data_IF_867977461122
#
_entry.id   IF_867977461122
#
_cell.length_a   1.000
_cell.length_b   1.000
_cell.length_c   1.000
_cell.angle_alpha   90.00
_cell.angle_beta   90.00
_cell.angle_gamma   90.00
#
_symmetry.space_group_name_H-M   'P 1'
#
loop_
_entity.id
_entity.type
_entity.pdbx_description
1 polymer ?
#
# COMPACT_ATOMS: atom_id res chain seq x y z
N UNK A 1 -2.32 22.17 25.01
CA UNK A 1 -1.46 20.79 25.74
C UNK A 1 -1.19 19.03 24.65
N UNK A 2 -0.25 19.04 24.69
CA UNK A 2 -0.09 17.56 24.11
C UNK A 2 -0.41 16.58 25.65
N UNK A 3 -1.51 15.50 25.65
CA UNK A 3 -1.88 15.17 26.40
C UNK A 3 -1.73 14.01 25.98
N UNK A 4 -0.66 12.79 26.88
CA UNK A 4 -0.02 11.39 26.68
C UNK A 4 -1.48 10.52 26.25
N UNK A 5 -1.11 10.03 25.43
CA UNK A 5 -2.57 9.06 25.18
C UNK A 5 -1.68 7.67 25.49
N UNK A 6 -2.85 7.07 26.17
CA UNK A 6 -2.43 5.61 27.34
C UNK A 6 -2.91 4.42 26.69
N UNK A 7 -3.15 4.25 25.57
CA UNK A 7 -3.77 3.37 24.99
C UNK A 7 -2.87 2.51 24.14
N UNK A 8 -2.59 0.98 24.34
CA UNK A 8 -1.18 0.13 23.61
C UNK A 8 -2.06 -0.14 22.75
N UNK A 9 -1.01 -0.31 21.50
CA UNK A 9 -1.45 -1.35 20.16
C UNK A 9 -1.39 -2.50 20.77
N UNK A 10 -2.71 -3.16 20.36
CA UNK A 10 -2.58 -4.84 21.33
C UNK A 10 -2.49 -5.54 19.41
N UNK A 11 -1.50 -6.96 19.31
CA UNK A 11 -1.18 -7.25 18.26
C UNK A 11 -2.48 -8.45 18.38
N UNK A 12 -2.92 -9.17 17.14
CA UNK A 12 -3.73 -10.74 17.28
C UNK A 12 -5.27 -10.34 17.85
N UNK A 13 -5.42 -8.82 17.81
CA UNK A 13 -6.73 -8.13 17.55
C UNK A 13 -7.43 -8.10 16.35
N UNK A 14 -8.51 -7.59 16.36
CA UNK A 14 -9.11 -7.18 15.24
C UNK A 14 -9.29 -5.23 15.80
N UNK A 15 -8.76 -4.45 15.09
CA UNK A 15 -8.68 -3.19 15.31
C UNK A 15 -9.75 -2.16 15.25
N UNK A 16 -10.42 -1.47 15.23
CA UNK A 16 -11.51 -0.27 15.57
C UNK A 16 -10.77 1.19 15.53
N UNK A 17 -11.63 1.79 15.10
CA UNK A 17 -11.30 3.09 14.83
C UNK A 17 -12.22 3.74 16.21
N UNK A 18 -11.32 4.62 16.42
CA UNK A 18 -11.69 5.46 17.84
C UNK A 18 -13.39 5.81 17.69
N UNK A 19 -14.00 5.74 17.08
CA UNK A 19 -15.72 5.56 17.13
C UNK A 19 -15.88 3.94 17.24
N UNK A 20 -15.19 3.55 17.33
CA UNK A 20 -15.47 1.46 17.13
C UNK A 20 -16.25 1.13 16.53
N UNK A 21 -15.71 1.46 15.12
CA UNK A 21 -15.82 0.56 13.61
C UNK A 21 -14.44 -0.08 13.37
N UNK A 22 -15.15 -1.06 12.67
CA UNK A 22 -14.20 -1.88 11.72
C UNK A 22 -12.73 -1.19 11.43
N UNK A 23 -11.87 -2.25 11.29
CA UNK A 23 -10.46 -1.28 10.46
C UNK A 23 -10.33 -2.29 8.99
N UNK A 24 -10.83 -2.28 8.14
CA UNK A 24 -10.13 -3.53 6.79
C UNK A 24 -8.95 -2.24 6.06
N UNK A 25 -8.02 -2.62 5.87
CA UNK A 25 -6.84 -2.18 5.71
C UNK A 25 -5.65 -3.10 5.18
N UNK A 26 -6.20 -3.86 4.04
CA UNK A 26 -5.43 -5.13 3.64
C UNK A 26 -4.06 -4.81 2.85
N UNK A 27 -3.46 -5.01 2.86
CA UNK A 27 -1.84 -4.96 1.86
C UNK A 27 -1.53 -3.77 1.49
N UNK A 28 -1.86 -2.69 2.50
CA UNK A 28 -1.40 -1.55 2.11
C UNK A 28 -0.17 -1.08 2.95
N UNK A 29 -0.36 0.14 3.70
CA UNK A 29 0.99 1.20 4.28
C UNK A 29 0.17 2.09 4.73
N UNK A 30 0.98 2.49 5.79
CA UNK A 30 1.01 4.35 6.44
C UNK A 30 1.70 5.23 6.33
N UNK A 31 1.72 6.26 5.62
CA UNK A 31 2.43 7.39 5.10
C UNK A 31 2.36 8.62 5.65
N UNK A 32 3.13 9.55 6.17
CA UNK A 32 2.97 10.96 6.72
C UNK A 32 2.71 11.63 5.65
N UNK A 33 1.46 12.75 5.89
CA UNK A 33 1.07 13.73 4.61
C UNK A 33 0.91 15.00 5.57
N UNK A 34 0.67 15.89 4.84
CA UNK A 34 -0.31 17.38 5.57
C UNK A 34 -1.31 16.99 5.02
N UNK A 35 -2.53 17.69 6.17
CA UNK A 35 -3.72 17.79 5.35
C UNK A 35 -3.90 18.87 4.85
N UNK A 36 -4.98 19.88 4.61
CA UNK A 36 -5.59 20.64 4.14
C UNK A 36 -5.12 21.98 4.96
N UNK A 37 -5.39 21.83 6.56
CA UNK A 37 -4.70 22.58 7.31
C UNK A 37 -3.03 22.78 7.36
N UNK A 38 -2.30 21.79 6.86
CA UNK A 38 -1.06 22.01 6.67
C UNK A 38 -0.31 21.15 8.36
N UNK A 39 -1.47 20.54 8.77
CA UNK A 39 -1.30 19.62 10.01
C UNK A 39 -0.50 18.13 9.55
N UNK A 40 0.50 18.12 10.04
CA UNK A 40 0.90 16.63 9.67
C UNK A 40 0.56 15.36 10.37
N UNK A 41 -0.04 14.41 9.70
CA UNK A 41 -0.88 13.02 9.72
C UNK A 41 -0.67 11.67 9.32
N UNK A 42 -0.36 10.95 9.84
CA UNK A 42 -0.35 9.96 9.37
C UNK A 42 -1.79 8.91 8.75
N UNK A 43 -1.42 8.34 7.51
CA UNK A 43 -2.51 7.93 6.90
C UNK A 43 -2.57 6.82 6.25
N UNK A 44 -3.57 5.82 6.71
CA UNK A 44 -2.86 4.41 6.45
C UNK A 44 -4.15 3.91 5.50
N UNK A 45 -3.80 4.06 4.48
CA UNK A 45 -4.14 2.78 3.32
C UNK A 45 -4.33 1.54 3.03
N UNK A 46 -4.80 0.86 2.76
CA UNK A 46 -5.22 -0.64 2.51
C UNK A 46 -6.57 -1.11 1.68
N UNK A 47 -6.24 -2.25 1.22
CA UNK A 47 -7.51 -2.55 0.42
C UNK A 47 -8.57 -3.21 1.25
N UNK A 48 -9.80 -2.78 1.04
CA UNK A 48 -11.02 -3.44 1.82
C UNK A 48 -11.22 -4.29 0.86
N UNK A 49 -10.99 -5.95 1.22
CA UNK A 49 -11.84 -7.41 0.75
C UNK A 49 -13.16 -7.50 1.53
N UNK A 50 -14.28 -7.74 0.77
CA UNK A 50 -15.60 -8.27 0.96
C UNK A 50 -15.44 -9.34 2.08
N UNK A 51 -14.42 -10.31 1.61
CA UNK A 51 -13.89 -11.32 2.96
C UNK A 51 -13.77 -11.09 4.05
N UNK A 52 -13.08 -10.18 4.17
CA UNK A 52 -12.89 -9.41 5.28
C UNK A 52 -13.50 -9.05 6.51
N UNK A 53 -14.70 -8.76 6.07
CA UNK A 53 -16.26 -8.41 6.98
C UNK A 53 -16.65 -9.73 7.26
N UNK A 54 -16.31 -11.04 6.50
CA UNK A 54 -16.72 -12.50 7.01
C UNK A 54 -15.71 -13.40 7.82
N UNK A 55 -14.20 -12.81 7.83
CA UNK A 55 -13.50 -13.57 8.49
C UNK A 55 -13.61 -12.98 9.83
N UNK A 56 -13.62 -11.46 9.94
CA UNK A 56 -14.09 -10.94 11.16
C UNK A 56 -15.20 -11.65 11.67
N UNK A 57 -16.40 -12.16 11.79
CA UNK A 57 -17.26 -12.50 11.95
C UNK A 57 -17.20 -13.68 12.64
N UNK A 58 -16.32 -14.44 12.03
CA UNK A 58 -15.58 -15.67 12.42
C UNK A 58 -14.48 -16.20 11.81
N UNK A 59 -13.36 -15.99 12.75
CA UNK A 59 -12.25 -15.40 11.95
C UNK A 59 -11.32 -17.03 12.48
N UNK A 60 -12.31 -17.57 12.55
CA UNK A 60 -11.91 -19.57 12.36
C UNK A 60 -12.10 -20.25 10.71
N UNK A 61 -12.74 -19.11 9.76
CA UNK A 61 -13.25 -19.72 8.58
C UNK A 61 -12.00 -18.78 7.85
N UNK A 62 -11.64 -19.89 6.83
CA UNK A 62 -10.81 -18.71 5.43
C UNK A 62 -11.48 -18.86 4.42
N UNK A 63 -11.13 -18.07 3.64
CA UNK A 63 -12.15 -17.67 2.58
C UNK A 63 -11.20 -17.98 0.98
N UNK A 64 -11.71 -18.66 0.18
CA UNK A 64 -10.80 -18.42 -1.10
C UNK A 64 -10.32 -17.23 -1.88
N UNK A 65 -11.18 -16.40 -1.85
CA UNK A 65 -11.35 -15.27 -2.84
C UNK A 65 -11.16 -13.84 -1.93
N UNK A 66 -10.09 -12.79 -2.56
CA UNK A 66 -10.16 -11.84 -2.13
C UNK A 66 -10.94 -10.70 -2.89
N UNK A 67 -12.12 -10.40 -2.89
CA UNK A 67 -12.96 -9.38 -3.69
C UNK A 67 -12.62 -8.64 -3.51
N UNK A 68 -12.25 -7.43 -4.47
CA UNK A 68 -11.90 -6.20 -3.83
C UNK A 68 -13.18 -5.44 -3.96
N UNK A 69 -13.27 -4.51 -2.81
CA UNK A 69 -14.49 -3.69 -2.76
C UNK A 69 -13.99 -1.83 -2.87
N UNK A 70 -13.08 -1.85 -1.88
CA UNK A 70 -12.54 -0.54 -2.09
C UNK A 70 -11.35 -0.56 -1.29
N UNK A 71 -10.04 1.16 -1.58
CA UNK A 71 -9.09 1.39 -1.17
C UNK A 71 -9.86 2.08 0.32
N UNK A 72 -9.53 1.82 1.38
CA UNK A 72 -9.92 2.63 2.61
C UNK A 72 -8.65 3.89 2.64
N UNK A 73 -9.10 4.52 3.56
CA UNK A 73 -7.84 5.27 4.29
C UNK A 73 -8.23 5.82 6.01
N UNK A 74 -7.91 5.88 6.68
CA UNK A 74 -7.42 6.09 8.09
C UNK A 74 -6.54 7.50 8.33
N UNK A 75 -6.94 8.13 9.12
CA UNK A 75 -5.29 9.03 9.84
C UNK A 75 -5.73 9.03 11.51
N UNK A 76 -4.81 9.28 11.44
CA UNK A 76 -4.11 9.63 12.97
C UNK A 76 -2.66 10.21 12.92
N UNK A 77 -3.26 10.92 14.33
CA UNK A 77 -1.80 11.96 15.20
C UNK A 77 -0.98 11.24 15.95
N UNK A 78 -1.34 10.17 16.35
CA UNK A 78 -0.30 9.02 17.53
C UNK A 78 -0.43 8.05 17.02
N UNK A 79 -0.99 6.96 15.97
CA UNK A 79 -0.19 5.40 15.43
C UNK A 79 -1.34 4.58 16.22
N UNK A 80 -2.40 5.15 16.98
CA UNK A 80 -3.21 4.28 18.17
C UNK A 80 -4.45 4.70 17.38
N UNK A 81 -5.50 5.98 17.63
CA UNK A 81 -6.74 6.56 17.64
C UNK A 81 -6.67 7.02 16.18
N UNK A 82 -7.01 5.12 15.44
CA UNK A 82 -7.51 5.83 13.74
C UNK A 82 -8.64 6.82 13.93
N UNK A 83 -9.02 7.20 12.52
CA UNK A 83 -10.53 8.09 12.24
C UNK A 83 -10.76 7.37 10.65
N UNK A 84 -11.44 6.89 10.69
CA UNK A 84 -12.06 7.01 9.05
C UNK A 84 -12.19 8.05 8.34
N UNK A 85 -11.06 8.10 7.36
CA UNK A 85 -11.47 9.50 6.49
C UNK A 85 -12.70 9.30 4.91
N UNK A 86 -12.49 7.86 5.19
CA UNK A 86 -13.50 7.42 3.75
C UNK A 86 -12.86 6.04 2.73
N UNK A 87 -13.24 5.68 1.72
CA UNK A 87 -13.01 5.08 0.79
C UNK A 87 -12.09 5.80 -0.38
N UNK A 88 -11.33 5.80 -1.00
CA UNK A 88 -10.08 6.73 -1.59
C UNK A 88 -10.27 6.15 -3.04
N UNK A 89 -10.55 4.51 -3.28
CA UNK A 89 -10.64 3.79 -4.18
C UNK A 89 -12.23 3.42 -4.34
N UNK A 90 -12.34 2.69 -5.58
CA UNK A 90 -13.77 2.16 -5.70
C UNK A 90 -13.88 0.60 -6.78
N UNK A 91 -14.44 -0.12 -5.90
CA UNK A 91 -14.61 -1.49 -7.50
C UNK A 91 -14.90 -0.96 -8.75
N UNK A 92 -16.07 0.13 -8.40
CA UNK A 92 -16.42 0.49 -10.48
C UNK A 92 -14.87 1.81 -10.76
N UNK A 93 -14.16 2.14 -10.26
CA UNK A 93 -12.98 2.78 -10.82
C UNK A 93 -11.67 1.88 -10.80
N UNK A 94 -12.12 0.93 -9.80
CA UNK A 94 -10.92 -0.17 -10.44
C UNK A 94 -11.16 -1.40 -11.64
N UNK A 95 -12.55 -1.12 -12.04
CA UNK A 95 -12.92 -2.03 -12.62
C UNK A 95 -13.95 -1.32 -14.03
N UNK A 96 -14.22 -0.12 -14.51
CA UNK A 96 -15.05 0.27 -14.81
C UNK A 96 -15.51 -0.36 -16.70
N UNK A 97 -14.33 -1.38 -16.89
CA UNK A 97 -14.97 -2.17 -17.89
C UNK A 97 -15.59 -3.38 -17.10
N UNK A 98 -16.05 -3.81 -16.19
CA UNK A 98 -16.68 -5.09 -15.21
C UNK A 98 -15.69 -6.03 -14.90
N UNK A 99 -14.24 -6.05 -15.61
CA UNK A 99 -13.96 -7.05 -15.83
C UNK A 99 -12.31 -6.98 -14.45
N UNK A 100 -13.33 -7.60 -13.16
CA UNK A 100 -12.53 -8.09 -12.19
C UNK A 100 -11.26 -8.69 -12.26
N UNK A 101 -10.12 -8.55 -11.45
CA UNK A 101 -8.53 -9.14 -11.36
C UNK A 101 -8.39 -8.84 -9.22
N UNK A 102 -7.38 -9.54 -9.18
CA UNK A 102 -6.70 -9.13 -7.94
C UNK A 102 -6.09 -7.69 -8.06
N UNK A 103 -6.00 -7.09 -6.79
CA UNK A 103 -6.10 -5.75 -6.06
C UNK A 103 -5.46 -5.66 -5.09
N UNK A 104 -4.01 -5.02 -4.96
CA UNK A 104 -3.26 -5.28 -3.79
C UNK A 104 -2.23 -4.67 -3.67
N UNK A 105 -1.32 -4.37 -2.51
CA UNK A 105 0.11 -4.24 -2.32
C UNK A 105 0.48 -2.99 -2.74
N UNK A 106 -0.22 -2.12 -2.15
CA UNK A 106 -0.56 -0.62 -2.35
C UNK A 106 1.01 0.53 -1.63
N UNK A 107 0.87 1.41 -1.86
CA UNK A 107 1.37 2.54 -1.75
C UNK A 107 1.28 4.02 -1.93
N UNK A 108 1.40 4.96 -1.42
CA UNK A 108 1.14 6.28 -1.56
C UNK A 108 2.27 7.21 -1.82
N UNK A 109 2.75 7.71 -2.71
CA UNK A 109 3.71 9.18 -3.03
C UNK A 109 2.97 10.63 -3.00
N UNK A 110 3.50 11.37 -2.69
CA UNK A 110 3.36 12.95 -3.20
C UNK A 110 4.11 13.12 -4.25
N UNK A 111 3.63 13.53 -5.32
CA UNK A 111 4.49 13.83 -6.49
C UNK A 111 4.49 15.42 -6.46
N UNK A 112 5.77 15.91 -5.93
CA UNK A 112 5.65 17.47 -6.04
C UNK A 112 5.43 18.15 -7.46
N UNK A 113 5.93 17.60 -8.56
CA UNK A 113 6.01 17.72 -9.94
C UNK A 113 4.66 18.63 -10.58
N UNK A 114 3.48 17.32 -9.68
CA UNK A 114 2.12 17.16 -10.71
C UNK A 114 1.39 18.12 -9.46
N UNK A 115 1.89 18.45 -7.94
CA UNK A 115 1.20 18.64 -6.88
C UNK A 115 -0.32 17.72 -6.70
N UNK A 116 0.04 16.59 -6.70
CA UNK A 116 -0.57 15.00 -6.61
C UNK A 116 -0.50 13.99 -5.89
N UNK A 117 -1.36 13.33 -5.25
CA UNK A 117 -1.07 11.68 -4.26
C UNK A 117 -1.36 10.91 -5.60
N UNK A 118 0.05 10.11 -5.33
CA UNK A 118 -0.04 9.06 -6.51
C UNK A 118 -0.26 7.70 -5.80
N UNK A 119 -1.60 6.92 -6.29
CA UNK A 119 -1.41 5.42 -5.86
C UNK A 119 -0.21 4.76 -6.54
N UNK A 120 0.08 4.18 -6.00
CA UNK A 120 0.52 2.66 -7.07
C UNK A 120 0.11 1.45 -6.06
N UNK A 121 -0.77 0.81 -7.33
CA UNK A 121 -0.92 -0.55 -6.63
C UNK A 121 -1.11 -1.55 -7.60
N UNK A 122 -1.30 -3.03 -7.78
CA UNK A 122 -0.98 -4.17 -8.19
C UNK A 122 -2.75 -3.97 -8.54
N UNK A 123 -2.85 -4.62 -10.08
CA UNK A 123 -3.58 -4.44 -10.54
C UNK A 123 -3.77 -5.70 -11.79
N UNK A 124 -3.80 -6.66 -11.19
CA UNK A 124 -3.84 -8.21 -12.15
C UNK A 124 -2.54 -8.22 -11.97
N UNK A 125 -1.91 -8.51 -13.61
CA UNK A 125 -0.67 -8.73 -14.07
C UNK A 125 0.34 -6.85 -14.19
N UNK A 126 -0.01 -6.38 -13.63
CA UNK A 126 0.95 -4.81 -13.98
C UNK A 126 0.54 -3.84 -12.74
N UNK A 127 1.39 -3.16 -13.00
CA UNK A 127 1.24 -2.00 -11.91
C UNK A 127 -0.08 -0.63 -12.28
N UNK A 128 -1.04 -0.42 -11.13
CA UNK A 128 -1.79 1.14 -11.41
C UNK A 128 -1.43 2.21 -10.80
N UNK A 129 -1.52 3.12 -11.77
CA UNK A 129 -0.92 4.38 -10.91
C UNK A 129 -2.31 5.21 -10.94
N UNK A 130 -3.10 5.88 -10.06
CA UNK A 130 -4.11 6.52 -9.91
C UNK A 130 -3.76 7.81 -9.21
N UNK A 131 -4.10 9.61 -9.75
CA UNK A 131 -3.86 10.40 -8.43
C UNK A 131 -5.36 10.91 -7.59
N UNK A 132 -4.69 11.58 -6.77
CA UNK A 132 -5.90 12.47 -6.35
C UNK A 132 -5.14 13.90 -5.57
N UNK A 133 -5.91 14.73 -5.43
CA UNK A 133 -5.57 15.99 -4.97
C UNK A 133 -5.01 16.22 -3.31
N UNK A 134 -5.96 15.55 -2.75
CA UNK A 134 -5.44 15.42 -1.28
C UNK A 134 -5.24 13.71 -0.49
N UNK A 135 -4.89 13.48 0.49
CA UNK A 135 -4.95 12.79 1.08
C UNK A 135 -5.74 11.69 0.99
N UNK A 136 -6.99 12.61 1.11
CA UNK A 136 -8.20 11.63 1.60
C UNK A 136 -8.91 11.85 0.56
N UNK A 137 -8.88 12.73 -0.54
CA UNK A 137 -9.78 12.62 -2.04
C UNK A 137 -9.64 11.22 -2.64
N UNK A 138 -10.66 11.12 -3.17
CA UNK A 138 -11.23 9.87 -4.35
C UNK A 138 -9.55 10.04 -5.57
N UNK A 139 -9.12 8.93 -5.76
CA UNK A 139 -8.03 8.54 -6.43
C UNK A 139 -8.95 8.12 -7.90
N UNK A 140 -7.96 8.88 -8.91
CA UNK A 140 -8.93 8.77 -10.13
C UNK A 140 -7.42 8.05 -11.19
N UNK A 141 -8.00 7.20 -11.81
CA UNK A 141 -7.30 6.29 -12.75
C UNK A 141 -6.31 7.20 -13.59
N UNK A 142 -4.60 6.99 -13.60
CA UNK A 142 -4.15 7.72 -14.37
C UNK A 142 -3.31 7.04 -15.47
N UNK A 143 -2.58 5.83 -15.05
CA UNK A 143 -2.24 5.08 -16.00
C UNK A 143 -2.19 3.69 -15.41
N UNK A 144 -1.73 2.62 -16.30
CA UNK A 144 -1.19 1.29 -15.98
C UNK A 144 0.13 1.22 -16.44
N UNK A 145 1.35 0.69 -15.37
CA UNK A 145 2.47 0.55 -16.32
C UNK A 145 3.14 -0.86 -16.20
N UNK A 146 3.07 -1.47 -17.95
CA UNK A 146 3.56 -2.66 -17.52
C UNK A 146 5.16 -2.29 -17.23
N UNK A 147 6.05 -3.43 -16.51
CA UNK A 147 7.11 -3.78 -15.81
C UNK A 147 7.88 -4.44 -16.64
N UNK A 148 7.65 -5.31 -17.99
CA UNK A 148 8.33 -5.84 -18.62
C UNK A 148 9.65 -5.82 -19.21
N UNK A 149 9.99 -4.22 -19.58
CA UNK A 149 11.11 -3.58 -20.26
C UNK A 149 11.86 -3.30 -19.14
N UNK A 150 11.68 -3.27 -17.92
CA UNK A 150 12.51 -3.07 -16.85
C UNK A 150 12.77 -4.35 -16.05
N UNK A 151 11.93 -5.14 -15.79
CA UNK A 151 12.81 -6.53 -15.25
C UNK A 151 12.10 -7.67 -15.59
N UNK A 152 11.68 -8.04 -16.91
CA UNK A 152 11.37 -8.95 -17.47
C UNK A 152 9.77 -9.55 -17.20
N UNK A 153 8.81 -8.95 -16.48
CA UNK A 153 7.78 -9.43 -16.11
C UNK A 153 6.45 -8.29 -16.10
N UNK A 154 5.33 -8.27 -16.48
CA UNK A 154 4.72 -7.84 -16.63
C UNK A 154 4.33 -6.83 -15.43
N UNK A 155 4.29 -7.41 -14.35
CA UNK A 155 3.76 -7.17 -12.67
C UNK A 155 4.87 -7.30 -11.98
N UNK A 156 5.12 -6.55 -10.85
CA UNK A 156 5.83 -6.45 -10.18
C UNK A 156 5.23 -7.97 -9.01
N UNK A 157 6.28 -8.68 -7.98
CA UNK A 157 6.05 -9.30 -6.87
C UNK A 157 5.19 -8.95 -6.13
N UNK A 158 6.18 -8.82 -5.44
CA UNK A 158 5.20 -7.86 -3.38
C UNK A 158 6.20 -6.08 -4.07
N UNK A 159 4.88 -5.55 -3.61
CA UNK A 159 5.26 -3.89 -4.25
C UNK A 159 5.11 -3.28 -2.38
N UNK A 160 5.53 -1.73 -2.71
CA UNK A 160 5.49 -0.94 -1.62
C UNK A 160 6.29 0.44 -1.85
N UNK A 161 5.62 1.72 -1.17
CA UNK A 161 6.39 3.01 -1.81
C UNK A 161 7.07 3.28 -0.04
N UNK A 162 8.24 3.95 -0.60
CA UNK A 162 8.93 4.45 0.45
C UNK A 162 9.24 6.05 0.48
N UNK A 163 8.68 6.91 0.75
CA UNK A 163 9.22 8.17 1.01
C UNK A 163 10.81 8.36 1.72
N UNK A 164 12.08 8.97 1.56
CA UNK A 164 12.89 9.53 2.08
C UNK A 164 12.69 11.11 3.08
N UNK A 165 13.98 11.10 3.24
CA UNK A 165 13.74 12.44 4.18
C UNK A 165 13.89 13.75 3.24
N UNK A 166 14.33 13.33 2.62
CA UNK A 166 14.47 14.34 1.40
C UNK A 166 13.23 14.61 0.63
N UNK A 167 12.14 14.07 0.68
CA UNK A 167 11.00 13.94 0.00
C UNK A 167 11.00 13.45 -1.00
N UNK A 168 11.88 12.70 -1.56
CA UNK A 168 11.58 11.94 -2.97
C UNK A 168 11.24 10.27 -2.19
N UNK A 169 9.80 9.94 -3.67
CA UNK A 169 9.71 8.61 -2.68
C UNK A 169 10.17 7.80 -4.06
N UNK A 170 9.85 6.62 -3.39
CA UNK A 170 10.50 5.10 -4.25
C UNK A 170 9.71 3.97 -4.26
N UNK A 171 9.25 3.71 -5.83
CA UNK A 171 8.78 1.73 -5.27
C UNK A 171 9.85 1.10 -5.49
N UNK A 172 9.61 0.10 -4.28
CA UNK A 172 10.26 -0.91 -4.21
C UNK A 172 9.78 -2.00 -4.34
N UNK A 173 9.79 -3.64 -4.95
CA UNK A 173 9.14 -4.06 -5.62
C UNK A 173 10.04 -5.61 -5.87
N UNK A 174 9.72 -6.19 -6.27
CA UNK A 174 10.18 -7.77 -6.29
C UNK A 174 10.16 -8.51 -7.78
N UNK A 175 11.07 -9.19 -8.15
CA UNK A 175 10.97 -9.65 -9.31
C UNK A 175 8.98 -10.44 -9.49
N UNK A 176 8.37 -10.50 -10.32
CA UNK A 176 7.35 -10.63 -10.34
C UNK A 176 6.79 -12.47 -10.54
N UNK A 177 8.13 -13.07 -10.90
CA UNK A 177 7.75 -14.54 -10.66
C UNK A 177 9.17 -14.90 -9.71
N UNK A 178 8.43 -15.98 -8.53
CA UNK A 178 9.53 -16.23 -8.01
C UNK A 178 10.09 -15.21 -6.45
N UNK A 179 9.89 -13.71 -6.93
CA UNK A 179 10.56 -12.45 -5.53
C UNK A 179 11.46 -12.54 -5.56
N UNK A 180 12.69 -13.57 -6.56
CA UNK A 180 13.79 -13.45 -5.76
C UNK A 180 15.05 -12.52 -6.42
N UNK A 181 14.42 -11.38 -6.99
CA UNK A 181 15.04 -10.55 -6.94
C UNK A 181 14.38 -9.05 -6.40
N UNK A 182 15.03 -8.05 -5.97
CA UNK A 182 14.58 -6.83 -5.49
C UNK A 182 14.95 -5.89 -5.95
N UNK A 183 14.25 -4.57 -6.83
CA UNK A 183 14.62 -3.34 -7.43
C UNK A 183 13.77 -2.12 -6.34
N UNK A 184 14.64 -1.06 -6.83
CA UNK A 184 14.16 -0.12 -6.35
C UNK A 184 14.31 0.73 -7.03
N UNK A 185 13.09 1.95 -7.44
CA UNK A 185 12.97 3.48 -8.09
C UNK A 185 12.35 4.46 -7.87
N UNK A 186 13.29 5.79 -8.40
CA UNK A 186 12.35 6.25 -7.85
C UNK A 186 11.25 6.47 -8.68
N UNK A 187 10.25 7.67 -7.79
CA UNK A 187 8.63 7.83 -8.33
C UNK A 187 9.03 9.18 -8.95
N UNK A 188 8.64 9.53 -9.95
CA UNK A 188 8.25 11.50 -10.68
C UNK A 188 7.65 11.36 -11.97
N UNK A 189 7.66 12.55 -12.56
CA UNK A 189 7.55 12.35 -13.76
C UNK A 189 8.00 12.22 -14.89
N UNK A 190 7.35 11.55 -15.70
CA UNK A 190 7.93 11.33 -17.39
C UNK A 190 7.35 11.78 -17.92
N UNK A 191 7.11 12.34 -19.26
CA UNK A 191 6.70 12.39 -20.51
C UNK A 191 5.17 13.42 -20.35
N UNK A 192 5.16 13.74 -19.23
CA UNK A 192 3.87 14.26 -18.89
C UNK A 192 2.88 13.40 -17.45
N UNK A 193 3.54 12.25 -17.15
CA UNK A 193 2.50 11.10 -16.43
C UNK A 193 3.69 10.47 -15.28
N UNK A 194 2.67 10.69 -14.19
CA UNK A 194 3.72 9.76 -12.59
C UNK A 194 3.49 8.71 -12.88
N UNK A 195 5.14 8.37 -13.24
CA UNK A 195 6.21 6.66 -13.09
C UNK A 195 6.87 6.44 -12.89
N UNK A 196 7.53 5.79 -12.17
CA UNK A 196 9.03 5.12 -11.85
C UNK A 196 9.83 5.50 -13.18
N UNK A 197 10.83 6.35 -12.24
CA UNK A 197 11.77 6.50 -13.49
C UNK A 197 13.46 6.12 -14.04
N UNK A 198 13.76 5.32 -12.91
CA UNK A 198 14.61 4.01 -13.27
C UNK A 198 14.55 3.09 -12.76
N UNK A 199 15.26 2.17 -12.42
CA UNK A 199 15.05 0.70 -11.95
C UNK A 199 16.13 -0.25 -11.47
N UNK A 200 16.83 0.15 -9.93
CA UNK A 200 18.08 -0.23 -9.70
C UNK A 200 17.74 -1.97 -8.81
N UNK A 201 18.63 -2.57 -9.24
CA UNK A 201 18.37 -4.38 -8.66
C UNK A 201 19.31 -4.18 -7.79
N UNK A 202 18.60 -3.91 -6.32
CA UNK A 202 19.31 -3.97 -5.17
C UNK A 202 19.59 -5.65 -4.68
N UNK A 203 19.14 -6.32 -5.14
CA UNK A 203 19.42 -8.17 -4.73
C UNK A 203 19.17 -8.84 -5.32
N UNK A 204 19.48 -9.69 -5.25
CA UNK A 204 19.49 -11.10 -6.17
C UNK A 204 19.74 -12.47 -4.81
N UNK A 205 18.88 -13.33 -4.94
CA UNK A 205 19.11 -14.89 -4.25
C UNK A 205 18.45 -16.32 -5.41
N UNK A 206 19.27 -17.19 -4.66
CA UNK A 206 18.94 -18.35 -5.42
C UNK A 206 17.27 -18.92 -5.30
N UNK A 207 16.91 -18.74 -3.64
CA UNK A 207 15.38 -19.03 -3.53
C UNK A 207 14.60 -17.77 -3.11
N UNK A 208 13.15 -17.74 -3.68
CA UNK A 208 11.88 -17.04 -3.11
C UNK A 208 11.93 -16.05 -1.69
N UNK A 209 11.45 -15.02 -1.35
CA UNK A 209 11.33 -14.54 -0.34
C UNK A 209 9.93 -13.78 -0.71
N UNK A 210 9.32 -13.87 0.88
CA UNK A 210 8.53 -12.48 0.68
C UNK A 210 8.24 -11.21 1.43
N UNK A 211 7.52 -10.72 0.71
CA UNK A 211 7.84 -9.01 1.65
C UNK A 211 8.44 -8.58 1.58
N UNK A 212 8.71 -7.49 0.77
CA UNK A 212 9.61 -6.35 0.95
C UNK A 212 9.37 -4.56 1.58
N UNK A 213 9.77 -4.65 3.04
CA UNK A 213 9.75 -2.90 2.96
C UNK A 213 10.92 -2.42 3.72
N UNK A 214 11.15 -0.96 3.41
CA UNK A 214 12.19 -0.28 3.77
C UNK A 214 11.93 0.94 4.38
N UNK A 215 13.26 1.27 5.14
CA UNK A 215 12.98 2.22 6.31
C UNK A 215 14.17 3.40 6.43
N UNK A 216 14.17 5.07 6.78
CA UNK A 216 15.53 5.27 6.63
C UNK A 216 16.32 5.31 7.83
N UNK A 217 16.27 5.04 9.28
CA UNK A 217 16.70 4.95 10.19
C UNK A 217 17.72 3.74 10.38
N UNK A 218 17.92 2.96 9.60
CA UNK A 218 19.04 2.22 9.59
C UNK A 218 19.09 1.77 7.67
N UNK A 219 19.60 2.35 7.18
CA UNK A 219 19.87 1.79 5.16
C UNK A 219 19.79 0.38 5.33
N UNK A 220 18.99 -0.18 5.50
CA UNK A 220 18.68 -1.75 5.87
C UNK A 220 17.08 -2.29 5.18
N UNK A 221 17.34 -2.94 4.24
CA UNK A 221 15.87 -2.97 3.47
C UNK A 221 15.90 -4.20 4.99
N UNK A 222 14.31 -3.96 5.86
CA UNK A 222 13.85 -4.97 6.51
C UNK A 222 13.36 -5.89 5.97
N UNK A 223 13.57 -7.31 5.80
CA UNK A 223 13.63 -8.37 5.60
C UNK A 223 12.14 -9.15 6.80
N UNK A 224 11.20 -8.60 6.33
CA UNK A 224 9.73 -9.11 7.43
C UNK A 224 9.60 -10.79 6.89
N UNK A 225 9.97 -11.30 7.48
CA UNK A 225 9.49 -12.95 7.73
C UNK A 225 8.06 -13.12 8.79
N UNK A 226 7.64 -12.95 8.20
CA UNK A 226 6.10 -12.75 9.42
C UNK A 226 5.70 -14.87 8.97
N UNK A 227 6.40 -16.04 10.23
CA UNK A 227 6.07 -16.93 10.31
C UNK A 227 5.42 -17.11 11.70
N UNK A 228 3.94 -17.56 11.54
CA UNK A 228 3.21 -18.60 12.32
C UNK A 228 2.71 -19.81 11.62
N UNK A 229 3.37 -20.78 12.27
CA UNK A 229 2.84 -22.67 11.56
C UNK A 229 2.61 -22.70 10.02
N UNK A 230 3.98 -21.74 9.43
CA UNK A 230 4.05 -22.70 8.20
C UNK A 230 2.88 -22.12 7.58
N UNK A 231 1.85 -21.25 7.28
CA UNK A 231 1.21 -20.91 7.11
C UNK A 231 1.31 -19.00 6.25
N UNK A 232 1.11 -19.00 4.48
CA UNK A 232 1.65 -17.90 4.08
C UNK A 232 0.32 -16.61 4.58
N UNK A 233 0.85 -16.05 5.53
CA UNK A 233 -0.41 -14.81 6.10
C UNK A 233 -0.16 -13.32 5.32
N UNK A 234 -1.05 -13.29 4.88
CA UNK A 234 -1.14 -11.86 4.14
C UNK A 234 -0.93 -10.90 5.16
N UNK A 235 -0.20 -9.69 4.69
CA UNK A 235 0.36 -8.93 5.85
C UNK A 235 -0.86 -7.76 6.11
N UNK A 236 -1.34 -8.42 7.67
CA UNK A 236 -1.74 -7.49 8.86
C UNK A 236 -0.39 -6.25 9.37
N UNK A 237 -0.31 -5.41 9.02
CA UNK A 237 -0.56 -3.98 9.66
C UNK A 237 -2.23 -4.21 10.33
#
# INVERSE_FOLDING_TARGET
>A
MITAQYQNIKNDVFWDTKDGKPIYSQGGGIFKFKDKEGIEKYYWYGVHYEEAEKYRKEPIVTYPNCTFKSITCYSSTDLVNWTFEGDVFFDNKAFPDGRKTWVGRLGVAFVKEMNKYALFVQHGNQVLVALASSPTSEFIWHQKINMESWIGTTNTGDQTVFTDDDGKSYLIYSYGKGRNKIYVSQIGVKDGKVTILDCTKVFREQAAKEIVCLSTKISIIWRLRIFMDGTLLLPII
#
